data_IF_452550277713
#
_entry.id   IF_452550277713
#
_cell.length_a   1.000
_cell.length_b   1.000
_cell.length_c   1.000
_cell.angle_alpha   90.00
_cell.angle_beta   90.00
_cell.angle_gamma   90.00
#
_symmetry.space_group_name_H-M   'P 1'
#
loop_
_entity.id
_entity.type
_entity.pdbx_description
1 polymer ?
#
# COMPACT_ATOMS: atom_id res chain seq x y z
N UNK A 1 26.21 24.05 -27.48
CA UNK A 1 25.11 23.23 -27.53
C UNK A 1 25.38 21.94 -26.45
N UNK A 2 25.46 22.02 -25.31
CA UNK A 2 25.84 20.70 -24.28
C UNK A 2 24.50 19.59 -24.51
N UNK A 3 24.90 18.33 -24.60
CA UNK A 3 24.26 17.66 -24.69
C UNK A 3 24.24 16.63 -23.55
N UNK A 4 23.08 17.10 -22.41
CA UNK A 4 22.93 16.78 -21.69
C UNK A 4 22.98 15.27 -21.12
N UNK A 5 23.68 14.25 -20.95
CA UNK A 5 23.27 13.37 -20.82
C UNK A 5 21.76 12.57 -19.95
N UNK A 6 20.93 12.92 -20.61
CA UNK A 6 19.54 12.37 -20.36
C UNK A 6 19.38 10.60 -19.88
N UNK A 7 20.37 10.30 -18.80
CA UNK A 7 20.26 8.98 -18.45
C UNK A 7 19.20 8.25 -18.20
N UNK A 8 18.66 7.50 -19.10
CA UNK A 8 17.38 6.93 -19.22
C UNK A 8 16.75 5.98 -17.85
N UNK A 9 16.45 6.66 -17.26
CA UNK A 9 15.77 5.83 -16.08
C UNK A 9 14.58 5.10 -16.35
N UNK A 10 15.19 4.07 -16.53
CA UNK A 10 14.66 2.46 -17.03
C UNK A 10 13.23 2.40 -16.33
N UNK A 11 12.28 2.17 -16.62
CA UNK A 11 11.18 2.06 -16.24
C UNK A 11 11.34 1.08 -15.22
N UNK A 12 11.11 0.93 -14.10
CA UNK A 12 11.15 -0.44 -13.07
C UNK A 12 9.76 -0.96 -12.91
N UNK A 13 9.76 -2.11 -13.93
CA UNK A 13 8.66 -3.45 -13.46
C UNK A 13 8.44 -4.28 -12.33
N UNK A 14 7.42 -4.30 -11.72
CA UNK A 14 7.59 -5.45 -10.53
C UNK A 14 6.09 -6.04 -10.61
N UNK A 15 6.46 -7.33 -10.65
CA UNK A 15 4.97 -8.30 -10.90
C UNK A 15 4.54 -8.98 -9.55
N UNK A 16 3.71 -9.16 -9.17
CA UNK A 16 2.89 -9.69 -8.73
C UNK A 16 3.62 -11.37 -8.22
N UNK A 17 4.31 -11.63 -6.92
CA UNK A 17 4.60 -13.20 -7.09
C UNK A 17 3.59 -14.44 -6.52
N UNK A 18 3.84 -15.33 -6.93
CA UNK A 18 2.71 -16.32 -6.64
C UNK A 18 3.65 -17.40 -5.64
N UNK A 19 3.23 -17.19 -4.58
CA UNK A 19 3.74 -18.33 -3.36
C UNK A 19 3.41 -19.74 -3.66
N UNK A 20 4.58 -20.15 -3.69
CA UNK A 20 4.21 -21.80 -4.05
C UNK A 20 3.41 -22.71 -3.00
N UNK A 21 3.34 -22.70 -1.39
CA UNK A 21 2.52 -23.09 -0.62
C UNK A 21 0.98 -22.55 -0.26
N UNK A 22 0.86 -21.03 -1.13
CA UNK A 22 -0.48 -20.99 -1.47
C UNK A 22 -1.42 -21.49 -2.64
N UNK A 23 -0.27 -22.01 -3.51
CA UNK A 23 -0.76 -22.45 -4.62
C UNK A 23 -0.99 -24.12 -4.22
N UNK A 24 0.14 -24.36 -3.47
CA UNK A 24 -0.44 -25.72 -3.14
C UNK A 24 -1.83 -25.90 -2.06
N UNK A 25 -1.62 -25.13 -1.38
CA UNK A 25 -3.30 -25.17 -0.22
C UNK A 25 -4.45 -24.55 -1.60
N UNK A 26 -3.88 -23.84 -2.35
CA UNK A 26 -5.15 -23.80 -3.36
C UNK A 26 -5.86 -25.08 -4.04
N UNK A 27 -4.54 -25.88 -4.82
CA UNK A 27 -4.61 -26.91 -5.47
C UNK A 27 -5.36 -27.77 -4.19
N UNK A 28 -4.81 -28.34 -3.60
CA UNK A 28 -5.67 -28.69 -2.04
C UNK A 28 -7.58 -28.70 -2.28
N UNK A 29 -7.39 -27.35 -1.78
CA UNK A 29 -8.84 -26.69 -1.87
C UNK A 29 -9.65 -27.04 -3.09
N UNK A 30 -8.96 -26.94 -4.26
CA UNK A 30 -9.95 -27.16 -5.87
C UNK A 30 -9.63 -28.70 -5.75
N UNK A 31 -9.30 -30.02 -5.33
CA UNK A 31 -9.47 -31.17 -5.37
C UNK A 31 -10.44 -31.45 -4.09
N UNK A 32 -10.34 -30.80 -3.21
CA UNK A 32 -11.32 -31.38 -1.63
C UNK A 32 -13.04 -30.67 -2.51
N UNK A 33 -12.84 -29.34 -2.75
CA UNK A 33 -14.07 -28.61 -3.51
C UNK A 33 -14.57 -29.93 -4.91
N UNK A 34 -13.40 -30.54 -6.02
CA UNK A 34 -13.94 -31.12 -6.95
C UNK A 34 -14.33 -32.39 -6.45
N UNK A 35 -13.70 -33.13 -5.22
CA UNK A 35 -14.63 -34.38 -4.42
C UNK A 35 -15.79 -34.06 -3.95
N UNK A 36 -16.47 -33.09 -3.34
CA UNK A 36 -17.20 -32.47 -2.94
C UNK A 36 -18.71 -32.30 -4.02
N UNK A 37 -17.84 -32.17 -5.22
CA UNK A 37 -19.15 -31.44 -5.88
C UNK A 37 -19.67 -33.13 -6.40
N UNK A 38 -18.36 -33.80 -6.86
CA UNK A 38 -18.93 -34.82 -7.29
C UNK A 38 -20.00 -35.90 -6.08
N UNK A 39 -19.37 -36.05 -5.10
CA UNK A 39 -19.94 -36.29 -4.34
C UNK A 39 -21.55 -36.13 -4.12
N UNK A 40 -22.23 -34.78 -4.12
CA UNK A 40 -23.02 -33.88 -4.25
C UNK A 40 -23.58 -34.16 -5.85
N UNK A 41 -23.26 -34.43 -6.71
CA UNK A 41 -23.82 -34.23 -8.05
C UNK A 41 -24.42 -36.02 -8.40
N UNK A 42 -23.32 -37.14 -7.03
CA UNK A 42 -23.82 -38.16 -7.48
C UNK A 42 -25.23 -39.02 -6.25
N UNK A 43 -25.22 -38.11 -5.08
CA UNK A 43 -26.60 -37.66 -4.13
C UNK A 43 -27.31 -37.50 -4.96
N UNK A 44 -27.27 -36.47 -6.02
CA UNK A 44 -28.19 -35.43 -6.45
C UNK A 44 -29.34 -36.39 -7.16
N UNK A 45 -28.32 -37.24 -8.68
CA UNK A 45 -28.64 -38.50 -9.25
C UNK A 45 -29.36 -39.87 -8.85
N UNK A 46 -28.51 -40.39 -7.56
CA UNK A 46 -29.13 -40.96 -6.48
C UNK A 46 -30.56 -40.96 -6.28
N UNK A 47 -31.02 -39.56 -5.75
CA UNK A 47 -31.99 -39.05 -5.60
C UNK A 47 -33.16 -38.29 -5.99
N UNK A 48 -33.33 -38.38 -7.99
CA UNK A 48 -33.63 -38.09 -8.43
C UNK A 48 -34.04 -36.31 -8.57
N UNK A 49 -33.21 -35.89 -7.66
CA UNK A 49 -33.51 -34.06 -6.99
C UNK A 49 -32.32 -33.41 -7.29
N UNK A 50 -32.64 -32.34 -8.48
CA UNK A 50 -31.22 -31.73 -9.10
C UNK A 50 -31.32 -30.77 -8.33
N UNK A 51 -30.34 -30.48 -6.89
CA UNK A 51 -30.13 -29.13 -6.40
C UNK A 51 -29.65 -27.59 -6.41
N UNK A 52 -30.27 -27.05 -7.69
CA UNK A 52 -30.38 -25.86 -8.43
C UNK A 52 -29.54 -25.10 -7.60
N UNK A 53 -29.93 -24.76 -6.15
CA UNK A 53 -29.25 -23.31 -5.47
C UNK A 53 -27.66 -24.25 -5.21
N UNK A 54 -27.32 -25.63 -4.70
CA UNK A 54 -25.61 -26.04 -4.65
C UNK A 54 -24.98 -25.57 -6.07
N UNK A 55 -25.81 -26.57 -7.08
CA UNK A 55 -25.11 -26.07 -8.71
C UNK A 55 -24.21 -24.14 -8.49
N UNK A 56 -25.94 -23.27 -7.93
CA UNK A 56 -25.36 -22.10 -8.07
C UNK A 56 -24.19 -22.05 -7.24
N UNK A 57 -24.21 -21.95 -5.72
CA UNK A 57 -23.04 -21.75 -5.17
C UNK A 57 -21.88 -22.25 -5.26
N UNK A 58 -22.03 -23.50 -5.98
CA UNK A 58 -20.50 -24.39 -6.87
C UNK A 58 -19.93 -23.38 -7.28
N UNK A 59 -20.97 -23.17 -8.67
CA UNK A 59 -20.26 -21.88 -9.73
C UNK A 59 -19.88 -20.66 -9.13
N UNK A 60 -20.80 -20.18 -7.97
CA UNK A 60 -19.71 -18.84 -7.54
C UNK A 60 -18.50 -18.94 -6.69
N UNK A 61 -18.05 -20.08 -6.25
CA UNK A 61 -17.32 -20.55 -5.24
C UNK A 61 -15.88 -21.31 -6.64
N UNK A 62 -16.34 -21.60 -7.52
CA UNK A 62 -15.13 -21.77 -8.63
C UNK A 62 -14.72 -20.54 -9.06
N UNK A 63 -16.24 -19.85 -9.58
CA UNK A 63 -15.70 -18.57 -9.88
C UNK A 63 -14.80 -17.40 -9.38
N UNK A 64 -14.91 -17.46 -7.65
CA UNK A 64 -14.00 -16.75 -6.87
C UNK A 64 -12.77 -17.22 -6.67
N UNK A 65 -12.75 -18.90 -6.60
CA UNK A 65 -11.54 -19.13 -7.05
C UNK A 65 -10.42 -19.03 -7.90
N UNK A 66 -11.06 -18.82 -9.20
CA UNK A 66 -10.55 -18.36 -10.45
C UNK A 66 -9.95 -17.09 -10.04
N UNK A 67 -10.74 -15.90 -10.00
CA UNK A 67 -10.21 -14.83 -9.61
C UNK A 67 -9.66 -14.61 -8.69
N UNK A 68 -9.61 -15.01 -7.57
CA UNK A 68 -8.40 -14.85 -6.63
C UNK A 68 -6.69 -15.54 -6.95
N UNK A 69 -7.14 -16.62 -7.87
CA UNK A 69 -5.79 -17.07 -8.32
C UNK A 69 -5.16 -16.64 -9.11
N UNK A 70 -6.06 -15.70 -10.40
CA UNK A 70 -5.97 -15.02 -11.77
C UNK A 70 -5.11 -13.86 -11.19
N UNK A 71 -5.77 -13.32 -10.32
CA UNK A 71 -5.36 -11.70 -10.37
C UNK A 71 -4.10 -11.38 -10.32
N UNK A 72 -4.05 -10.49 -10.92
CA UNK A 72 -2.41 -10.27 -10.92
C UNK A 72 -2.13 -8.36 -11.08
N UNK A 73 -1.63 -8.01 -9.85
CA UNK A 73 -0.89 -6.83 -9.81
C UNK A 73 0.19 -6.45 -10.31
N UNK A 74 0.79 -5.39 -11.20
CA UNK A 74 1.89 -4.61 -11.77
C UNK A 74 1.76 -3.32 -11.53
N UNK A 75 3.21 -3.76 -10.66
CA UNK A 75 3.52 -1.82 -10.77
C UNK A 75 4.21 -1.02 -11.75
N UNK A 76 4.26 -0.33 -12.09
CA UNK A 76 5.77 0.42 -12.73
C UNK A 76 6.06 1.87 -12.23
N UNK A 77 7.27 1.76 -11.56
CA UNK A 77 7.66 3.31 -11.30
C UNK A 77 7.91 3.52 -12.92
N UNK A 78 7.59 5.04 -13.16
CA UNK A 78 7.65 5.75 -14.05
C UNK A 78 8.31 6.87 -13.85
N UNK A 79 8.49 7.62 -15.00
CA UNK A 79 9.86 8.77 -14.38
C UNK A 79 9.10 9.89 -13.60
N UNK A 80 7.74 10.25 -13.82
CA UNK A 80 6.97 11.13 -12.69
C UNK A 80 5.82 10.73 -11.96
N UNK A 81 5.88 9.18 -12.44
CA UNK A 81 4.49 8.12 -11.12
C UNK A 81 4.70 7.30 -11.37
N UNK A 82 3.81 6.82 -10.50
CA UNK A 82 3.87 5.40 -9.97
C UNK A 82 2.34 5.05 -10.22
N UNK A 83 2.68 3.88 -11.39
CA UNK A 83 1.47 3.23 -12.03
C UNK A 83 1.03 2.08 -11.67
N UNK A 84 -0.19 1.52 -11.11
CA UNK A 84 -0.31 0.06 -10.80
C UNK A 84 -1.76 -0.35 -11.38
N UNK A 85 -1.12 -1.71 -11.86
CA UNK A 85 -2.40 -1.92 -12.63
C UNK A 85 -2.70 -3.61 -12.26
N UNK A 86 -3.90 -3.46 -11.77
CA UNK A 86 -4.86 -4.61 -10.96
C UNK A 86 -5.86 -5.13 -11.88
N UNK A 87 -4.97 -6.37 -12.61
CA UNK A 87 -5.85 -7.39 -13.52
C UNK A 87 -6.74 -8.21 -12.75
N UNK A 88 -8.04 -8.73 -12.80
CA UNK A 88 -8.39 -9.23 -12.13
C UNK A 88 -9.36 -10.64 -13.55
N UNK A 89 -10.09 -11.30 -12.95
CA UNK A 89 -10.83 -11.84 -14.03
C UNK A 89 -12.04 -11.64 -14.96
N UNK A 90 -12.65 -10.04 -14.67
CA UNK A 90 -13.31 -8.88 -15.55
C UNK A 90 -13.06 -7.64 -15.33
N UNK A 91 -12.51 -6.95 -14.06
CA UNK A 91 -12.20 -5.31 -13.31
C UNK A 91 -10.64 -5.80 -13.85
N UNK A 92 -10.81 -4.26 -14.53
CA UNK A 92 -9.07 -3.64 -14.77
C UNK A 92 -9.25 -2.40 -14.14
N UNK A 93 -8.57 -2.51 -13.07
CA UNK A 93 -8.23 -0.84 -11.99
C UNK A 93 -7.07 -0.89 -12.34
N UNK A 94 -7.21 1.04 -13.45
CA UNK A 94 -5.77 1.76 -13.14
C UNK A 94 -5.64 2.43 -12.25
N UNK A 95 -4.50 2.35 -11.88
CA UNK A 95 -4.68 4.21 -10.56
C UNK A 95 -2.89 4.33 -10.90
N UNK A 96 -3.13 5.92 -11.19
CA UNK A 96 -1.48 6.36 -11.48
C UNK A 96 -1.54 7.44 -10.75
N UNK A 97 -0.42 7.34 -9.07
CA UNK A 97 -0.27 8.81 -8.18
C UNK A 97 1.24 9.45 -8.79
N UNK A 98 0.87 10.64 -8.93
CA UNK A 98 2.09 11.60 -9.11
C UNK A 98 3.15 11.37 -8.13
N UNK A 99 4.32 11.53 -8.23
CA UNK A 99 5.46 11.62 -6.99
C UNK A 99 5.41 12.62 -5.98
N UNK A 100 4.70 13.77 -6.69
CA UNK A 100 4.64 14.46 -5.68
C UNK A 100 3.60 14.46 -4.49
N UNK A 101 2.34 13.71 -4.90
CA UNK A 101 0.85 13.68 -4.38
C UNK A 101 1.34 12.45 -3.18
N UNK A 102 2.65 11.83 -2.96
CA UNK A 102 2.68 10.96 -2.46
C UNK A 102 3.65 11.24 -1.06
N UNK A 103 2.48 11.20 0.13
CA UNK A 103 3.09 11.48 1.59
C UNK A 103 3.96 10.51 1.71
N UNK A 104 3.64 9.63 1.82
CA UNK A 104 4.65 8.36 1.88
C UNK A 104 4.19 7.17 2.40
N UNK A 105 4.98 5.93 2.68
CA UNK A 105 4.77 4.57 2.34
C UNK A 105 5.39 4.06 3.91
N UNK A 106 4.15 3.27 5.01
CA UNK A 106 4.92 2.58 5.93
C UNK A 106 3.95 1.11 5.74
N UNK A 107 4.54 0.11 6.73
CA UNK A 107 4.19 -0.60 7.26
C UNK A 107 2.43 -1.24 7.40
N UNK A 108 1.90 -1.83 7.53
CA UNK A 108 0.30 -2.04 7.08
C UNK A 108 0.17 -3.14 8.55
N UNK A 109 -0.30 -2.24 9.53
CA UNK A 109 -0.80 -2.58 10.56
C UNK A 109 -2.25 -2.77 10.60
N UNK A 110 -3.11 -4.07 11.33
CA UNK A 110 -4.35 -4.25 11.39
C UNK A 110 -4.66 -3.33 12.30
N UNK A 111 -4.47 -2.19 12.80
CA UNK A 111 -4.71 -1.20 14.15
C UNK A 111 -5.80 0.31 13.86
N UNK A 112 -6.44 0.54 14.33
CA UNK A 112 -7.32 1.52 13.81
C UNK A 112 -6.81 2.91 13.84
N UNK A 113 -6.38 3.63 12.97
CA UNK A 113 -6.11 5.01 12.63
C UNK A 113 -7.20 5.70 12.64
N UNK A 114 -6.83 6.02 14.28
CA UNK A 114 -7.69 7.25 14.50
C UNK A 114 -7.56 9.11 14.22
N UNK A 115 -6.40 9.01 13.64
CA UNK A 115 -5.52 10.24 13.66
C UNK A 115 -6.03 10.16 11.90
N UNK A 116 -6.10 9.39 10.71
CA UNK A 116 -6.20 9.75 9.68
C UNK A 116 -7.26 9.91 8.98
N UNK A 117 -8.53 10.25 8.30
CA UNK A 117 -9.66 10.01 7.83
C UNK A 117 -9.25 9.98 6.58
N UNK A 118 -9.71 8.43 5.99
CA UNK A 118 -9.33 7.79 4.60
C UNK A 118 -10.71 8.21 4.05
N UNK A 119 -10.70 8.34 2.34
CA UNK A 119 -12.02 8.85 1.69
C UNK A 119 -11.92 7.31 0.89
N UNK A 120 -10.49 7.08 0.19
CA UNK A 120 -10.47 5.87 -0.52
C UNK A 120 -9.14 4.92 -0.28
N UNK A 121 -9.84 3.56 -0.11
CA UNK A 121 -8.77 2.27 0.18
C UNK A 121 -8.35 1.20 -0.91
N UNK A 122 -7.61 1.54 -1.73
CA UNK A 122 -6.83 0.77 -2.43
C UNK A 122 -6.60 -0.64 -2.91
N UNK A 123 -7.13 -1.41 -2.95
CA UNK A 123 -6.39 -3.07 -2.79
C UNK A 123 -5.81 -3.17 -3.47
N UNK A 124 -4.48 -2.62 -3.90
CA UNK A 124 -3.66 -3.03 -5.24
C UNK A 124 -2.55 -4.07 -4.81
N UNK A 125 -2.95 -5.75 -4.25
CA UNK A 125 -2.38 -6.56 -4.09
C UNK A 125 -2.77 -7.38 -4.42
N UNK A 126 -1.88 -8.94 -4.99
CA UNK A 126 -2.54 -10.38 -4.77
C UNK A 126 -2.47 -11.09 -3.87
N UNK A 127 -3.95 -11.71 -3.67
CA UNK A 127 -3.89 -12.36 -2.38
C UNK A 127 -3.13 -13.46 -2.29
N UNK A 128 -2.44 -14.23 -3.46
CA UNK A 128 -1.38 -15.31 -3.39
C UNK A 128 0.07 -14.55 -3.13
N UNK A 129 0.13 -13.43 -3.05
CA UNK A 129 1.50 -12.91 -2.65
C UNK A 129 1.83 -12.94 -1.23
N UNK A 130 2.72 -13.32 -0.24
CA UNK A 130 2.99 -13.46 1.06
C UNK A 130 4.11 -12.60 1.40
N UNK A 131 4.39 -11.33 0.15
CA UNK A 131 5.13 -10.72 1.12
C UNK A 131 4.41 -9.49 1.74
N UNK A 132 5.32 -8.64 2.44
CA UNK A 132 4.65 -7.67 3.78
C UNK A 132 3.46 -6.55 2.61
N UNK A 133 2.70 -6.42 3.20
CA UNK A 133 1.44 -5.83 2.78
C UNK A 133 2.41 -3.75 3.61
N UNK A 134 2.34 -2.89 2.60
CA UNK A 134 2.62 -1.92 2.52
C UNK A 134 1.71 -0.74 2.20
N UNK A 135 1.17 0.43 3.33
CA UNK A 135 0.12 1.24 3.13
C UNK A 135 0.82 2.74 2.25
N UNK A 136 0.79 2.78 1.54
CA UNK A 136 0.85 4.19 0.84
C UNK A 136 -0.06 5.18 0.52
N UNK A 137 0.18 6.21 1.39
CA UNK A 137 -0.77 7.27 1.39
C UNK A 137 -0.59 8.53 0.30
N UNK A 138 -1.72 9.05 0.04
CA UNK A 138 -1.56 9.97 -1.40
C UNK A 138 -2.33 11.24 -0.86
N UNK A 139 -2.61 12.17 -1.80
CA UNK A 139 -3.35 13.30 -1.66
C UNK A 139 -4.31 12.96 -2.88
N UNK A 140 -5.68 13.14 -2.43
CA UNK A 140 -6.58 13.19 -3.39
C UNK A 140 -7.67 14.74 -3.33
N UNK A 141 -6.49 15.89 -3.13
CA UNK A 141 -7.21 17.21 -3.54
C UNK A 141 -7.94 17.33 -2.06
N UNK A 142 -7.85 16.72 -1.57
CA UNK A 142 -9.14 17.01 -0.15
C UNK A 142 -8.45 17.77 0.96
N UNK A 143 -8.91 18.79 1.62
CA UNK A 143 -8.53 18.79 2.99
C UNK A 143 -8.24 18.34 4.42
N UNK A 144 -9.77 16.95 4.31
CA UNK A 144 -10.13 16.23 5.08
C UNK A 144 -9.35 15.04 4.95
N UNK A 145 -9.65 14.35 3.65
CA UNK A 145 -9.44 13.03 3.67
C UNK A 145 -8.55 12.33 2.63
N UNK A 146 -7.73 11.81 2.77
CA UNK A 146 -6.44 11.16 2.24
C UNK A 146 -7.01 9.50 1.28
N UNK A 147 -6.05 9.34 0.42
CA UNK A 147 -5.96 8.14 0.11
C UNK A 147 -4.80 7.43 0.11
N UNK A 148 -5.54 6.16 0.23
CA UNK A 148 -5.07 5.06 1.34
C UNK A 148 -4.65 3.89 -0.84
N UNK A 149 -3.46 3.26 -0.33
CA UNK A 149 -2.82 2.13 -1.62
C UNK A 149 -2.33 1.15 -0.57
N UNK A 150 -3.11 -0.01 -0.51
CA UNK A 150 -1.87 -1.17 -0.15
C UNK A 150 -1.52 -1.78 -1.21
N UNK A 151 -0.65 -1.76 -1.01
CA UNK A 151 0.24 -3.00 -2.04
C UNK A 151 1.57 -3.93 -1.57
N UNK A 152 1.94 -4.76 -2.20
CA UNK A 152 2.61 -5.88 -1.95
C UNK A 152 4.31 -5.43 -3.27
N UNK A 153 5.11 -5.42 -3.13
CA UNK A 153 6.50 -5.77 -4.01
C UNK A 153 7.23 -5.94 -3.62
N UNK A 154 8.37 -6.27 -4.84
CA UNK A 154 9.89 -7.02 -4.06
C UNK A 154 10.40 -5.91 -3.65
N UNK A 155 11.63 -6.04 -3.11
CA UNK A 155 13.11 -5.60 -2.34
C UNK A 155 13.09 -4.50 -3.48
N UNK A 156 13.86 -4.79 -4.57
CA UNK A 156 14.30 -4.07 -5.65
C UNK A 156 13.49 -3.21 -5.97
N UNK A 157 12.02 -3.29 -6.35
CA UNK A 157 11.05 -2.32 -6.29
C UNK A 157 11.28 -1.30 -5.53
N UNK A 158 11.41 -1.73 -4.11
CA UNK A 158 11.16 -0.77 -3.06
C UNK A 158 12.36 -0.19 -3.05
N UNK A 159 13.83 -0.62 -3.74
CA UNK A 159 14.72 -0.08 -3.45
C UNK A 159 15.23 1.41 -4.61
N UNK A 160 14.58 0.97 -5.70
CA UNK A 160 14.26 1.20 -6.51
C UNK A 160 13.29 2.96 -6.80
N UNK A 161 12.35 2.57 -5.60
CA UNK A 161 11.05 3.21 -5.23
C UNK A 161 11.97 4.85 -3.73
N UNK A 162 12.92 4.22 -3.05
CA UNK A 162 13.90 4.73 -2.21
C UNK A 162 14.72 6.14 -2.79
N UNK A 163 15.15 5.42 -4.17
CA UNK A 163 16.35 6.18 -4.64
C UNK A 163 15.67 7.43 -4.88
N UNK A 164 14.27 7.21 -5.98
CA UNK A 164 13.39 8.02 -6.14
C UNK A 164 13.35 9.33 -5.53
N UNK A 165 12.48 8.48 -3.85
CA UNK A 165 11.92 9.48 -2.85
C UNK A 165 12.60 9.06 -1.61
N UNK A 166 13.79 9.64 -1.33
CA UNK A 166 14.29 9.59 -0.21
C UNK A 166 13.67 10.07 0.97
N UNK A 167 13.71 9.56 2.10
CA UNK A 167 12.81 9.63 3.42
C UNK A 167 11.61 9.75 3.47
N UNK A 168 10.61 9.05 2.42
CA UNK A 168 9.06 9.10 2.38
C UNK A 168 8.78 7.82 1.95
N UNK A 169 9.67 6.71 2.03
CA UNK A 169 9.32 5.33 1.28
C UNK A 169 9.72 4.91 2.39
N UNK A 170 9.16 3.47 3.00
CA UNK A 170 9.68 2.56 3.72
C UNK A 170 10.39 3.11 5.44
N UNK A 171 9.16 4.15 5.48
CA UNK A 171 8.95 5.02 7.15
C UNK A 171 8.64 4.60 7.89
N UNK A 172 8.43 4.78 9.12
CA UNK A 172 7.63 4.61 10.45
C UNK A 172 6.28 5.06 10.32
N UNK A 173 5.22 4.65 10.68
CA UNK A 173 3.73 5.19 10.43
C UNK A 173 3.61 6.25 10.95
N UNK A 174 4.18 6.74 11.94
CA UNK A 174 4.17 8.36 13.06
C UNK A 174 5.07 9.42 11.87
N UNK A 175 5.75 9.21 11.18
CA UNK A 175 6.33 9.46 9.79
C UNK A 175 5.68 9.97 8.89
N UNK A 176 4.93 9.07 8.22
CA UNK A 176 4.28 9.53 7.41
C UNK A 176 2.68 10.28 7.88
N UNK A 177 2.13 9.93 9.03
CA UNK A 177 0.99 10.75 9.30
C UNK A 177 1.43 11.80 9.74
N UNK A 178 2.49 12.28 9.71
CA UNK A 178 3.14 13.58 10.73
C UNK A 178 3.11 14.30 9.23
N UNK A 179 3.64 13.86 8.06
CA UNK A 179 4.01 14.21 6.72
C UNK A 179 2.77 14.81 6.04
N UNK A 180 1.46 13.74 6.61
CA UNK A 180 0.07 14.27 6.04
C UNK A 180 -0.67 15.19 6.78
N UNK A 181 -0.34 14.92 7.82
CA UNK A 181 -0.45 16.50 8.70
C UNK A 181 -0.37 17.82 8.11
N UNK A 182 1.12 17.82 7.81
CA UNK A 182 1.69 18.90 7.89
C UNK A 182 1.20 19.38 6.33
N UNK A 183 1.57 18.64 5.29
CA UNK A 183 0.65 18.88 4.24
C UNK A 183 -1.18 19.28 4.11
N UNK A 184 -1.62 18.72 4.60
CA UNK A 184 -3.17 19.25 5.17
C UNK A 184 -3.07 20.00 6.03
N UNK A 185 -2.27 20.60 6.85
CA UNK A 185 -2.60 22.12 7.48
C UNK A 185 -1.83 23.26 7.02
N UNK A 186 -0.95 22.80 5.65
CA UNK A 186 -0.38 23.88 4.43
C UNK A 186 -1.73 24.23 3.94
N UNK A 187 -2.49 23.40 3.32
CA UNK A 187 -3.60 23.59 2.21
C UNK A 187 -4.32 24.41 2.61
N UNK A 188 -4.99 23.96 4.38
CA UNK A 188 -5.50 24.61 5.24
C UNK A 188 -5.14 26.48 5.69
N UNK A 189 -4.08 26.57 5.85
CA UNK A 189 -3.06 27.79 5.77
C UNK A 189 -3.89 28.51 4.23
N UNK A 190 -3.60 28.01 3.44
CA UNK A 190 -3.67 28.69 1.77
C UNK A 190 -4.81 28.64 1.71
N UNK A 191 -6.14 28.25 2.48
CA UNK A 191 -7.75 28.41 2.23
C UNK A 191 -7.88 29.67 3.41
N UNK A 192 -6.92 29.70 4.15
CA UNK A 192 -7.21 30.88 5.52
C UNK A 192 -7.90 30.75 6.97
N UNK A 193 -7.57 29.17 6.79
CA UNK A 193 -7.95 28.56 8.08
C UNK A 193 -6.46 28.45 8.66
N UNK A 194 -6.57 28.82 10.28
CA UNK A 194 -5.24 28.80 11.17
C UNK A 194 -3.93 29.69 10.79
N UNK A 195 -4.69 31.08 10.21
CA UNK A 195 -3.66 32.02 9.93
C UNK A 195 -3.03 32.63 11.50
N UNK A 196 -3.83 32.68 12.69
CA UNK A 196 -3.88 32.94 14.06
C UNK A 196 -3.07 31.60 14.54
N UNK A 197 -2.93 30.56 14.56
CA UNK A 197 -2.35 29.55 15.34
C UNK A 197 -0.31 29.41 14.63
N UNK A 198 -0.05 29.28 15.57
CA UNK A 198 1.68 28.66 15.22
C UNK A 198 1.80 27.36 14.71
N UNK A 199 2.58 27.49 13.20
CA UNK A 199 3.41 26.28 12.86
C UNK A 199 3.41 24.95 14.05
N UNK A 200 2.70 23.95 13.92
CA UNK A 200 3.13 23.04 14.35
C UNK A 200 4.38 21.97 14.61
N UNK A 201 5.89 22.01 14.75
CA UNK A 201 6.65 22.25 14.67
C UNK A 201 6.87 20.03 13.90
N UNK A 202 7.47 19.83 13.17
CA UNK A 202 7.29 18.32 12.77
C UNK A 202 8.04 17.47 13.84
N UNK A 203 8.79 17.63 14.20
CA UNK A 203 9.31 16.90 15.39
C UNK A 203 8.41 16.69 16.62
N UNK A 204 7.29 17.87 17.52
CA UNK A 204 6.75 18.17 18.59
C UNK A 204 5.28 17.26 17.46
N UNK A 205 5.00 17.09 16.38
CA UNK A 205 3.97 16.74 15.62
C UNK A 205 4.36 14.73 15.82
N UNK A 206 5.49 14.61 15.64
CA UNK A 206 5.72 13.05 15.84
C UNK A 206 5.61 12.75 17.63
N UNK A 207 6.45 13.55 18.47
CA UNK A 207 6.71 13.23 19.71
C UNK A 207 5.18 13.23 20.49
N UNK A 208 4.30 14.31 19.90
CA UNK A 208 2.68 13.60 20.07
C UNK A 208 2.18 12.34 19.93
N UNK A 209 2.17 11.92 18.52
CA UNK A 209 1.65 10.80 18.11
C UNK A 209 2.65 9.48 18.57
N UNK A 210 3.70 9.50 19.36
CA UNK A 210 4.36 8.46 19.96
C UNK A 210 4.84 8.53 21.94
N UNK A 211 3.53 9.91 22.00
CA UNK A 211 2.66 9.16 23.26
C UNK A 211 2.43 8.33 24.18
N UNK A 212 2.38 7.49 24.82
CA UNK A 212 1.84 6.06 25.16
C UNK A 212 0.37 6.38 25.44
N UNK A 213 -0.50 5.97 24.76
CA UNK A 213 -1.57 5.88 24.64
C UNK A 213 -2.06 6.53 22.95
N UNK A 214 -1.81 6.35 22.06
CA UNK A 214 -2.17 6.62 20.92
C UNK A 214 -1.83 5.05 20.55
N UNK A 215 -2.13 4.16 19.79
CA UNK A 215 -2.40 2.93 19.29
C UNK A 215 -0.85 3.02 18.49
N UNK A 216 -0.28 3.78 17.68
CA UNK A 216 0.85 4.31 16.66
C UNK A 216 1.77 3.41 17.81
N UNK A 217 2.27 2.21 17.91
CA UNK A 217 3.28 1.56 18.48
C UNK A 217 4.50 1.77 17.88
N UNK A 218 5.68 2.22 18.45
CA UNK A 218 6.68 3.29 18.17
C UNK A 218 7.69 2.22 17.03
N UNK A 219 8.93 2.88 17.10
CA UNK A 219 9.86 2.55 16.47
C UNK A 219 10.46 0.51 16.56
N UNK A 220 10.04 0.48 17.38
CA UNK A 220 11.15 -1.28 18.14
C UNK A 220 9.61 -1.99 17.40
N UNK A 221 8.65 -1.88 17.13
CA UNK A 221 7.57 -2.65 16.23
C UNK A 221 7.55 -2.40 15.18
N UNK A 222 8.07 -1.85 14.33
CA UNK A 222 7.68 -1.58 13.02
C UNK A 222 9.07 -1.97 12.38
N UNK A 223 8.64 -2.86 10.96
CA UNK A 223 8.78 -3.20 9.55
C UNK A 223 9.75 -1.72 9.20
N UNK A 224 10.67 -1.75 8.82
CA UNK A 224 11.35 -0.40 8.33
C UNK A 224 12.39 -0.74 7.38
N UNK A 225 13.00 0.63 6.15
CA UNK A 225 13.40 -0.23 5.46
C UNK A 225 15.05 -0.68 5.88
N UNK A 226 15.18 -0.07 6.76
CA UNK A 226 16.59 -0.42 7.84
C UNK A 226 16.38 -1.91 8.03
N UNK A 227 15.29 -2.72 8.51
CA UNK A 227 15.03 -3.94 8.83
C UNK A 227 15.60 -4.76 7.02
N UNK A 228 15.08 -4.59 6.25
CA UNK A 228 15.80 -5.12 4.87
C UNK A 228 16.70 -4.43 4.72
N UNK A 229 17.62 -3.73 4.56
CA UNK A 229 18.77 -3.54 4.32
C UNK A 229 20.13 -3.29 5.03
N UNK A 230 19.94 -3.98 6.67
CA UNK A 230 20.66 -3.48 7.44
C UNK A 230 21.45 -2.30 7.32
N UNK A 231 21.26 -1.81 7.23
CA UNK A 231 21.75 0.05 6.85
C UNK A 231 21.42 0.59 8.23
N UNK A 232 22.24 1.26 9.15
CA UNK A 232 22.20 2.34 10.34
C UNK A 232 21.92 3.66 9.60
N UNK A 233 20.74 4.30 9.47
CA UNK A 233 20.46 5.21 9.34
C UNK A 233 20.52 6.41 10.37
N UNK A 234 20.95 7.82 9.87
CA UNK A 234 21.08 8.72 10.87
C UNK A 234 19.95 9.06 11.23
N UNK A 235 19.86 9.22 12.86
CA UNK A 235 18.55 9.36 13.25
C UNK A 235 18.83 10.35 14.25
N UNK A 236 17.85 11.63 14.73
CA UNK A 236 17.56 12.91 15.30
C UNK A 236 16.19 12.57 16.02
N UNK A 237 16.21 12.61 17.05
CA UNK A 237 15.12 12.68 18.28
C UNK A 237 14.31 11.35 17.83
N UNK A 238 14.97 10.08 17.12
CA UNK A 238 14.05 8.92 17.23
C UNK A 238 13.61 8.81 15.69
N UNK A 239 13.80 9.96 15.11
CA UNK A 239 13.20 10.60 13.69
C UNK A 239 14.26 10.49 12.20
N UNK A 240 13.94 9.48 11.00
CA UNK A 240 15.07 9.97 10.17
C UNK A 240 15.45 11.03 9.63
N UNK A 241 16.79 10.98 9.36
CA UNK A 241 17.09 12.39 9.33
C UNK A 241 16.67 13.13 7.36
N UNK A 242 16.30 11.96 6.97
CA UNK A 242 16.52 11.88 5.54
C UNK A 242 14.83 12.49 5.41
N UNK A 243 13.97 11.60 6.19
CA UNK A 243 12.53 12.55 6.75
C UNK A 243 12.02 13.72 6.72
N UNK A 244 13.07 14.06 7.92
CA UNK A 244 13.16 15.76 8.09
C UNK A 244 13.33 16.34 7.05
N UNK A 245 14.74 16.16 6.25
CA UNK A 245 14.77 16.82 4.86
C UNK A 245 13.96 16.92 3.73
N UNK A 246 12.78 15.39 3.86
CA UNK A 246 12.15 15.47 3.17
C UNK A 246 10.44 16.30 3.32
N UNK A 247 10.39 16.16 4.36
CA UNK A 247 9.43 17.17 5.26
C UNK A 247 9.90 18.51 4.77
N UNK A 248 11.32 18.78 4.98
CA UNK A 248 11.39 20.61 4.58
C UNK A 248 11.61 21.00 3.03
N UNK A 249 11.65 19.94 2.24
CA UNK A 249 11.69 20.19 1.03
C UNK A 249 10.27 19.94 0.30
N UNK A 250 9.20 19.38 0.90
CA UNK A 250 7.85 19.51 0.73
C UNK A 250 7.02 20.86 1.24
N UNK A 251 7.76 21.50 2.00
CA UNK A 251 7.31 22.62 2.73
C UNK A 251 7.54 23.41 1.76
N UNK A 252 8.80 23.87 1.11
CA UNK A 252 9.42 24.81 0.29
C UNK A 252 9.12 24.54 -1.08
N UNK A 253 8.62 23.59 -1.74
CA UNK A 253 8.07 23.47 -3.24
C UNK A 253 6.36 24.31 -2.91
N UNK A 254 6.46 25.21 -3.37
CA UNK A 254 5.42 26.11 -4.12
C UNK A 254 4.32 25.25 -5.18
#
# INVERSE_FOLDING_TARGET
MAKTDAASTKDFVDHSYFYKPYSIAAAIGFILWAAYVCWTGYWGIMKGRLPVIDIGMQLAILWWLLDTVRTKTVYRLEKDRLYMLKTGLWTKQELSIAYDDIFGVHHFKNQLMKPVTYRYTYHQYAKMDNRPIWSLLYDIGSTQKVGRVLMKASEDFWKEFEKRMPGQIRIPQEEVVALTYKSIEKKLREQGYFKDHPEMDFEEGIKQLRQKGTEMGGRDDELTGEDFHGEKVEMKNGTRTDTIEAAKRRMEKK
#
